data_IF_530361612342
#
_entry.id   IF_530361612342
#
_cell.length_a   1.000
_cell.length_b   1.000
_cell.length_c   1.000
_cell.angle_alpha   90.00
_cell.angle_beta   90.00
_cell.angle_gamma   90.00
#
_symmetry.space_group_name_H-M   'P 1'
#
loop_
_entity.id
_entity.type
_entity.pdbx_description
1 polymer ?
#
# COMPACT_ATOMS: atom_id res chain seq x y z
N UNK A 1 9.65 4.18 -10.23
CA UNK A 1 8.51 5.11 -9.16
C UNK A 1 8.00 4.30 -7.97
N UNK A 2 7.71 5.16 -6.73
CA UNK A 2 7.20 4.51 -5.45
C UNK A 2 6.01 5.27 -5.18
N UNK A 3 4.89 4.56 -4.87
CA UNK A 3 3.52 4.86 -4.33
C UNK A 3 2.92 5.53 -5.69
N UNK A 4 2.66 7.24 -4.87
CA UNK A 4 2.34 7.49 -6.08
C UNK A 4 2.98 8.37 -7.15
N UNK A 5 4.43 7.89 -7.07
CA UNK A 5 5.03 7.82 -8.36
C UNK A 5 4.48 7.24 -9.69
N UNK A 6 3.86 5.71 -8.75
CA UNK A 6 3.85 4.65 -9.65
C UNK A 6 2.69 5.09 -10.58
N UNK A 7 1.87 5.50 -10.12
CA UNK A 7 0.61 6.21 -11.02
C UNK A 7 1.13 7.21 -12.15
N UNK A 8 2.23 8.32 -11.33
CA UNK A 8 2.74 9.58 -12.80
C UNK A 8 3.69 8.22 -13.55
N UNK A 9 4.35 7.49 -13.53
CA UNK A 9 4.98 6.35 -14.49
C UNK A 9 4.12 5.94 -15.12
N UNK A 10 3.06 5.33 -14.86
CA UNK A 10 2.19 4.73 -15.66
C UNK A 10 1.45 5.73 -16.74
N UNK A 11 0.97 6.91 -16.07
CA UNK A 11 0.46 7.83 -17.16
C UNK A 11 1.36 8.84 -18.03
N UNK A 12 2.78 8.65 -17.64
CA UNK A 12 3.96 8.85 -18.82
C UNK A 12 3.41 7.90 -19.51
N UNK A 13 4.06 6.56 -19.35
CA UNK A 13 4.63 5.30 -20.26
C UNK A 13 3.54 5.28 -21.31
N UNK A 14 1.91 5.39 -20.83
CA UNK A 14 0.89 5.50 -21.60
C UNK A 14 0.70 7.07 -22.47
N UNK A 15 0.97 7.98 -22.17
CA UNK A 15 1.28 9.39 -23.33
C UNK A 15 2.66 9.26 -23.79
N UNK A 16 3.97 8.58 -23.33
CA UNK A 16 4.78 8.71 -24.10
C UNK A 16 5.48 7.20 -24.47
N UNK A 17 4.81 6.18 -25.11
CA UNK A 17 5.69 4.56 -24.76
C UNK A 17 6.93 4.83 -25.41
N UNK A 18 7.11 5.61 -26.32
CA UNK A 18 8.04 5.58 -27.24
C UNK A 18 9.58 6.05 -26.64
N UNK A 19 8.84 6.99 -25.45
CA UNK A 19 10.49 7.44 -24.40
C UNK A 19 10.83 6.50 -22.90
N UNK A 20 10.18 5.87 -22.75
CA UNK A 20 10.57 5.08 -22.09
C UNK A 20 11.64 3.53 -21.71
N UNK A 21 13.26 4.04 -21.64
CA UNK A 21 13.92 2.83 -21.83
C UNK A 21 13.63 2.31 -20.85
N UNK A 22 13.68 2.58 -19.52
CA UNK A 22 12.90 1.26 -18.47
C UNK A 22 12.52 2.44 -17.32
N UNK A 23 11.58 1.08 -17.04
CA UNK A 23 11.15 1.72 -15.80
C UNK A 23 10.41 0.19 -14.23
N UNK A 24 10.42 1.01 -13.40
CA UNK A 24 10.50 0.41 -12.17
C UNK A 24 8.95 0.98 -11.46
N UNK A 25 8.54 0.53 -11.19
CA UNK A 25 7.06 1.19 -10.12
C UNK A 25 6.93 0.17 -8.94
N UNK A 26 6.99 0.56 -8.02
CA UNK A 26 7.05 -0.41 -6.65
C UNK A 26 6.02 0.36 -5.65
N UNK A 27 5.33 -0.72 -4.91
CA UNK A 27 3.81 -0.88 -4.23
C UNK A 27 3.15 0.41 -5.24
N UNK A 28 2.90 -0.43 -5.68
CA UNK A 28 1.81 0.06 -7.67
C UNK A 28 0.38 0.72 -7.43
N UNK A 29 0.10 1.90 -7.87
CA UNK A 29 -1.46 2.89 -7.15
C UNK A 29 -1.74 2.29 -8.35
N UNK A 30 -2.61 1.82 -8.64
CA UNK A 30 -3.39 1.23 -9.81
C UNK A 30 -4.09 2.40 -9.99
N UNK A 31 -4.18 2.80 -11.56
CA UNK A 31 -4.98 4.18 -11.80
C UNK A 31 -5.99 3.77 -12.63
N UNK A 32 -6.07 2.37 -12.94
CA UNK A 32 -7.14 1.40 -13.67
C UNK A 32 -8.64 1.40 -12.35
N UNK A 33 -8.84 1.57 -11.32
CA UNK A 33 -9.72 1.68 -10.39
C UNK A 33 -10.67 2.94 -10.06
N UNK A 34 -11.66 3.06 -10.12
CA UNK A 34 -12.72 3.84 -9.70
C UNK A 34 -11.96 4.24 -8.20
N UNK A 35 -12.52 5.20 -7.50
CA UNK A 35 -12.14 6.11 -6.03
C UNK A 35 -12.13 4.88 -4.82
N UNK A 36 -13.39 4.62 -4.91
CA UNK A 36 -14.21 3.81 -3.78
C UNK A 36 -13.39 2.27 -3.78
N UNK A 37 -13.36 1.57 -4.91
CA UNK A 37 -12.51 0.42 -5.14
C UNK A 37 -11.18 0.41 -4.72
N UNK A 38 -10.09 1.59 -4.86
CA UNK A 38 -8.99 1.84 -4.70
C UNK A 38 -8.66 1.96 -2.98
N UNK A 39 -9.80 2.87 -2.60
CA UNK A 39 -9.26 3.15 -1.16
C UNK A 39 -10.04 1.89 0.00
N UNK A 40 -11.13 0.99 -0.97
CA UNK A 40 -11.24 -0.44 -0.43
C UNK A 40 -10.39 -1.39 -0.38
N UNK A 41 -9.02 -1.06 -1.12
CA UNK A 41 -8.38 -2.19 -0.91
C UNK A 41 -6.87 -1.74 -0.03
N UNK A 42 -6.89 -0.74 0.12
CA UNK A 42 -5.84 0.57 0.97
C UNK A 42 -6.19 -0.01 2.28
N UNK A 43 -7.74 0.24 2.52
CA UNK A 43 -8.47 -0.13 3.79
C UNK A 43 -8.35 -1.38 3.80
N UNK A 44 -8.43 -2.44 3.33
CA UNK A 44 -8.25 -4.07 3.68
C UNK A 44 -6.49 -4.36 3.86
N UNK A 45 -5.56 -3.69 3.37
CA UNK A 45 -4.10 -3.99 3.28
C UNK A 45 -3.67 -3.08 5.04
N UNK A 46 -3.99 -2.19 4.77
CA UNK A 46 -4.21 -1.22 6.45
C UNK A 46 -4.84 -2.08 7.67
N UNK A 47 -5.73 -2.54 7.34
CA UNK A 47 -6.28 -3.91 8.58
C UNK A 47 -5.77 -4.94 8.44
N UNK A 48 -5.42 -5.74 7.14
CA UNK A 48 -4.40 -6.76 7.58
C UNK A 48 -2.98 -6.89 8.47
N UNK A 49 -2.45 -5.27 7.70
CA UNK A 49 -1.03 -4.91 8.51
C UNK A 49 -1.16 -4.40 10.20
N UNK A 50 -2.62 -3.78 10.21
CA UNK A 50 -3.10 -3.81 11.53
C UNK A 50 -3.08 -4.87 12.73
N UNK A 51 -3.60 -5.93 11.98
CA UNK A 51 -4.21 -7.20 12.93
C UNK A 51 -2.87 -8.13 13.18
N UNK A 52 -1.69 -8.16 11.95
CA UNK A 52 -0.14 -8.74 12.31
C UNK A 52 0.45 -7.85 12.98
N UNK A 53 0.45 -6.34 13.61
CA UNK A 53 1.33 -5.71 15.05
C UNK A 53 0.08 -6.04 15.81
N UNK A 54 -0.95 -5.90 16.30
CA UNK A 54 -2.14 -6.76 16.81
C UNK A 54 -1.63 -8.32 17.95
N UNK A 55 -0.96 -9.10 16.59
CA UNK A 55 -0.63 -10.55 17.00
C UNK A 55 1.05 -10.41 17.59
N UNK A 56 1.95 -9.60 16.84
CA UNK A 56 3.17 -9.21 17.56
C UNK A 56 2.68 -8.47 18.60
N UNK A 57 2.12 -7.90 18.91
CA UNK A 57 2.31 -6.94 20.40
C UNK A 57 1.40 -7.97 21.71
N UNK A 58 0.23 -8.86 21.16
CA UNK A 58 -0.11 -10.04 22.37
C UNK A 58 1.18 -10.80 22.34
N UNK A 59 2.08 -10.76 21.88
CA UNK A 59 3.51 -11.94 21.81
C UNK A 59 4.68 -11.08 22.54
N UNK A 60 4.42 -9.99 22.68
CA UNK A 60 5.37 -9.12 22.93
C UNK A 60 5.54 -8.51 24.07
N UNK A 61 5.86 -8.61 25.29
CA UNK A 61 6.13 -7.99 26.67
C UNK A 61 5.92 -6.38 26.53
N UNK A 62 7.07 -6.45 25.93
CA UNK A 62 7.46 -4.65 25.33
C UNK A 62 6.29 -4.11 24.15
N UNK A 63 5.65 -4.39 24.05
CA UNK A 63 4.62 -3.70 23.53
C UNK A 63 3.56 -2.60 24.23
N UNK A 64 3.79 -1.66 24.32
CA UNK A 64 2.74 -0.62 24.80
C UNK A 64 1.75 -0.92 24.89
N UNK A 65 0.74 -1.91 24.31
CA UNK A 65 -0.38 -2.37 24.36
C UNK A 65 -0.77 -3.84 24.71
N UNK A 66 0.49 -3.80 25.33
CA UNK A 66 0.43 -6.09 25.81
C UNK A 66 -0.33 -6.03 26.80
N UNK A 67 -1.21 -7.18 27.07
CA UNK A 67 -2.19 -7.60 27.99
C UNK A 67 -3.57 -6.69 28.33
N UNK A 68 -3.49 -5.81 26.84
CA UNK A 68 -4.68 -4.70 26.59
C UNK A 68 -5.39 -5.21 25.25
N UNK A 69 -6.55 -4.80 25.61
CA UNK A 69 -7.45 -5.17 23.95
C UNK A 69 -6.67 -4.18 23.18
N UNK A 70 -5.88 -4.76 21.97
CA UNK A 70 -5.69 -4.33 20.68
C UNK A 70 -6.54 -4.23 19.24
N UNK A 71 -7.24 -5.03 19.41
CA UNK A 71 -8.19 -5.18 18.32
C UNK A 71 -10.07 -4.95 18.00
#
# INVERSE_FOLDING_TARGET
GVSYGTAIGQQYAERYPHRVRAMTLDSNMDHSLDTWTYQKTETIAVEESYGQFADWCARTASCALHGRDAR
#
